data_IF_578822531769
#
_entry.id   IF_578822531769
#
_cell.length_a   1.000
_cell.length_b   1.000
_cell.length_c   1.000
_cell.angle_alpha   90.00
_cell.angle_beta   90.00
_cell.angle_gamma   90.00
#
_symmetry.space_group_name_H-M   'P 1'
#
loop_
_entity.id
_entity.type
_entity.pdbx_description
1 polymer ?
#
# COMPACT_ATOMS: atom_id res chain seq x y z
N UNK A 1 -2.42 64.99 -39.80
CA UNK A 1 -3.54 64.05 -39.85
C UNK A 1 -3.49 63.06 -39.17
N UNK A 2 -4.36 62.85 -38.59
CA UNK A 2 -4.71 61.75 -37.28
C UNK A 2 -4.51 60.31 -38.26
N UNK A 3 -3.68 59.18 -37.41
CA UNK A 3 -4.77 57.99 -37.30
C UNK A 3 -3.59 57.16 -36.64
N UNK A 4 -3.71 57.39 -35.25
CA UNK A 4 -4.06 56.48 -34.06
C UNK A 4 -3.59 55.10 -34.30
N UNK A 5 -2.68 54.97 -32.73
CA UNK A 5 -2.87 54.16 -32.16
C UNK A 5 -3.48 52.40 -32.65
N UNK A 6 -2.66 51.40 -32.79
CA UNK A 6 -2.75 50.03 -32.08
C UNK A 6 -1.11 49.47 -31.63
N UNK A 7 -1.43 49.27 -30.27
CA UNK A 7 -0.22 48.85 -29.50
C UNK A 7 -0.88 47.22 -29.17
N UNK A 8 -0.04 46.44 -29.96
CA UNK A 8 -0.20 45.17 -30.17
C UNK A 8 0.57 44.56 -28.66
N UNK A 9 0.29 44.90 -27.42
CA UNK A 9 0.21 43.77 -26.36
C UNK A 9 -0.23 42.35 -26.76
N UNK A 10 0.84 41.65 -27.22
CA UNK A 10 0.44 40.14 -27.37
C UNK A 10 0.57 39.72 -25.66
N UNK A 11 0.02 39.84 -25.07
CA UNK A 11 -0.39 38.89 -23.94
C UNK A 11 -0.41 37.55 -24.21
N UNK A 12 0.55 36.44 -24.78
CA UNK A 12 0.56 35.08 -24.44
C UNK A 12 0.42 34.93 -23.44
N UNK A 13 -1.19 34.54 -23.32
CA UNK A 13 -2.14 33.50 -22.22
C UNK A 13 -1.52 32.19 -22.40
N UNK A 14 -0.23 31.82 -22.02
CA UNK A 14 0.01 30.21 -21.95
C UNK A 14 -0.62 29.88 -21.30
N UNK A 15 -2.43 29.63 -21.61
CA UNK A 15 -2.46 28.81 -21.22
C UNK A 15 -2.03 27.07 -21.52
N UNK A 16 -1.48 26.67 -20.80
CA UNK A 16 -0.92 25.32 -20.58
C UNK A 16 -2.49 24.49 -20.08
N UNK A 17 -3.27 24.55 -20.92
CA UNK A 17 -4.47 23.37 -20.77
C UNK A 17 -3.78 21.92 -20.90
N UNK A 18 -3.00 21.24 -19.66
CA UNK A 18 -2.66 20.15 -19.76
C UNK A 18 -4.40 19.46 -20.36
N UNK A 19 -4.56 19.01 -21.32
CA UNK A 19 -5.87 18.45 -21.95
C UNK A 19 -6.30 17.74 -21.07
N UNK A 20 -7.83 18.25 -20.63
CA UNK A 20 -8.27 17.86 -19.73
C UNK A 20 -8.47 16.35 -19.85
N UNK A 21 -7.93 15.25 -19.04
CA UNK A 21 -8.07 13.86 -18.92
C UNK A 21 -9.82 13.68 -19.31
N UNK A 22 -10.06 13.05 -20.21
CA UNK A 22 -11.56 12.90 -20.70
C UNK A 22 -12.51 11.97 -19.46
N UNK A 23 -12.17 11.76 -18.39
CA UNK A 23 -12.53 11.24 -17.88
C UNK A 23 -13.35 11.90 -16.40
N UNK A 24 -12.44 13.24 -16.26
CA UNK A 24 -12.97 13.94 -15.16
C UNK A 24 -14.78 14.68 -15.69
N UNK A 25 -15.23 14.24 -14.67
CA UNK A 25 -16.42 14.62 -14.36
C UNK A 25 -17.05 15.56 -13.17
N UNK A 26 -15.91 15.93 -12.53
CA UNK A 26 -16.29 17.07 -11.23
C UNK A 26 -14.80 17.82 -10.96
N UNK A 27 -14.90 19.36 -11.13
CA UNK A 27 -13.68 19.87 -10.54
C UNK A 27 -14.24 20.82 -9.49
N UNK A 28 -12.96 20.85 -8.83
CA UNK A 28 -13.07 21.75 -7.31
C UNK A 28 -11.55 22.51 -7.67
N UNK A 29 -12.05 24.00 -7.07
CA UNK A 29 -10.91 24.97 -7.19
C UNK A 29 -10.39 25.05 -5.64
N UNK A 30 -8.91 24.68 -5.41
CA UNK A 30 -8.62 25.05 -4.24
C UNK A 30 -8.76 26.63 -3.22
N UNK A 31 -9.09 26.61 -2.12
CA UNK A 31 -9.05 27.85 -1.62
C UNK A 31 -7.80 27.92 -0.59
N UNK A 32 -8.05 29.44 -0.21
CA UNK A 32 -6.75 29.20 1.02
C UNK A 32 -6.11 28.22 2.29
N UNK A 33 -7.45 28.06 2.91
CA UNK A 33 -7.57 27.44 3.72
C UNK A 33 -7.88 25.74 3.18
N UNK A 34 -7.95 25.21 2.42
CA UNK A 34 -8.10 23.91 2.04
C UNK A 34 -6.54 22.84 2.31
N UNK A 35 -7.12 21.78 3.21
CA UNK A 35 -6.21 20.49 3.57
C UNK A 35 -6.57 19.44 1.99
N UNK A 36 -5.64 19.64 1.39
CA UNK A 36 -5.79 18.80 -0.09
C UNK A 36 -6.17 17.15 0.55
N UNK A 37 -5.41 16.96 1.14
CA UNK A 37 -6.23 15.32 1.54
C UNK A 37 -7.63 15.48 2.26
N UNK A 38 -8.31 16.35 2.78
CA UNK A 38 -9.70 16.33 3.15
C UNK A 38 -10.02 16.71 2.16
N UNK A 39 -10.06 17.44 1.00
CA UNK A 39 -10.90 17.95 -0.01
C UNK A 39 -10.82 16.54 -0.68
N UNK A 40 -9.56 15.83 -1.14
CA UNK A 40 -10.09 14.38 -1.60
C UNK A 40 -11.07 13.15 -1.10
N UNK A 41 -10.83 13.37 0.68
CA UNK A 41 -11.62 12.70 1.23
C UNK A 41 -13.20 12.94 1.31
N UNK A 42 -13.12 14.19 1.58
CA UNK A 42 -15.12 14.70 1.31
C UNK A 42 -15.77 14.44 0.10
N UNK A 43 -14.45 14.33 -1.23
CA UNK A 43 -15.26 13.67 -2.55
C UNK A 43 -15.24 12.54 -2.41
N UNK A 44 -15.22 11.78 -1.94
CA UNK A 44 -14.72 10.08 -1.67
C UNK A 44 -14.21 9.34 -2.60
N UNK A 45 -13.07 10.32 -2.52
CA UNK A 45 -11.74 9.33 -3.78
C UNK A 45 -11.10 9.33 -3.19
N UNK A 46 -10.24 7.78 -3.31
CA UNK A 46 -8.92 7.50 -3.04
C UNK A 46 -7.35 8.52 -3.11
N UNK A 47 -6.90 8.57 -2.57
CA UNK A 47 -5.53 9.27 -2.85
C UNK A 47 -4.63 9.16 -4.27
N UNK A 48 -4.82 7.48 -4.74
CA UNK A 48 -4.39 6.73 -5.72
C UNK A 48 -5.11 7.47 -7.43
N UNK A 49 -6.77 7.24 -6.89
CA UNK A 49 -7.47 7.60 -7.82
C UNK A 49 -7.60 9.61 -8.28
N UNK A 50 -7.39 10.04 -6.99
CA UNK A 50 -7.39 11.26 -7.12
C UNK A 50 -6.08 11.75 -8.51
N UNK A 51 -4.53 11.21 -7.67
CA UNK A 51 -3.23 11.45 -8.71
C UNK A 51 -3.80 10.95 -10.31
N UNK A 52 -4.43 9.92 -10.24
CA UNK A 52 -4.47 9.49 -11.59
C UNK A 52 -5.23 10.52 -12.59
N UNK A 53 -6.20 10.60 -11.94
CA UNK A 53 -7.40 11.90 -12.09
C UNK A 53 -6.50 13.32 -12.86
N UNK A 54 -5.51 13.70 -11.83
CA UNK A 54 -4.50 15.31 -11.56
C UNK A 54 -2.97 14.85 -12.43
N UNK A 55 -2.94 14.02 -13.59
CA UNK A 55 -1.85 13.67 -13.98
C UNK A 55 -0.82 13.45 -12.81
N UNK A 56 -1.06 12.38 -12.07
CA UNK A 56 -0.01 12.18 -11.12
C UNK A 56 0.53 13.48 -10.36
N UNK A 57 0.31 14.41 -10.31
CA UNK A 57 1.11 15.30 -9.57
C UNK A 57 1.64 15.28 -7.99
N UNK A 58 2.16 15.43 -7.61
CA UNK A 58 2.71 15.26 -5.83
C UNK A 58 1.39 15.98 -5.17
N UNK A 59 0.62 15.38 -4.08
CA UNK A 59 -0.01 15.45 -3.47
C UNK A 59 0.15 16.97 -2.82
N UNK A 60 1.17 17.04 -2.58
CA UNK A 60 1.92 18.26 -1.49
C UNK A 60 2.29 19.68 -2.44
N UNK A 61 2.13 19.73 -4.05
CA UNK A 61 2.45 20.79 -4.74
C UNK A 61 1.26 20.80 -4.89
N UNK A 62 -0.56 21.15 -4.82
CA UNK A 62 -0.82 21.57 -4.91
C UNK A 62 -1.17 22.90 -3.97
N UNK A 63 -1.80 23.81 -5.06
CA UNK A 63 -2.27 25.39 -3.96
C UNK A 63 -3.42 25.87 -4.41
N UNK A 64 -3.71 26.86 -3.69
CA UNK A 64 -4.39 27.73 -3.42
C UNK A 64 -5.14 28.26 -5.05
N UNK A 65 -6.29 28.06 -6.13
CA UNK A 65 -6.21 28.53 -7.05
C UNK A 65 -5.99 27.49 -7.95
N UNK A 66 -5.48 26.04 -7.74
CA UNK A 66 -5.42 24.78 -8.88
C UNK A 66 -6.56 23.86 -9.23
N UNK A 67 -7.08 24.23 -10.16
CA UNK A 67 -8.22 23.38 -10.59
C UNK A 67 -7.61 21.76 -10.81
N UNK A 68 -8.88 21.02 -9.62
CA UNK A 68 -8.58 19.80 -9.79
C UNK A 68 -9.77 18.70 -9.61
N UNK A 69 -9.33 17.79 -10.13
CA UNK A 69 -10.83 16.89 -10.76
C UNK A 69 -10.90 16.22 -9.39
N UNK A 70 -12.10 15.99 -8.80
CA UNK A 70 -12.63 15.31 -7.90
C UNK A 70 -13.62 14.29 -7.75
N UNK A 71 -13.92 13.88 -9.17
CA UNK A 71 -14.43 13.08 -9.68
C UNK A 71 -14.55 12.75 -11.33
N UNK A 72 -15.03 11.20 -11.70
CA UNK A 72 -14.05 10.46 -12.55
C UNK A 72 -14.35 9.19 -12.94
N UNK A 73 -14.49 8.77 -13.69
CA UNK A 73 -14.91 7.32 -14.22
C UNK A 73 -13.16 6.97 -14.43
N UNK A 74 -12.37 5.59 -13.16
CA UNK A 74 -10.93 5.14 -13.88
C UNK A 74 -11.28 3.51 -13.40
N UNK A 75 -10.49 2.73 -14.44
CA UNK A 75 -10.68 1.54 -14.00
C UNK A 75 -9.47 0.97 -13.29
N UNK A 76 -9.55 0.46 -12.21
CA UNK A 76 -8.97 -0.09 -11.13
C UNK A 76 -7.46 -0.29 -11.23
N UNK A 77 -7.31 -1.40 -12.50
CA UNK A 77 -6.01 -1.52 -13.15
C UNK A 77 -5.52 -0.59 -13.68
N UNK A 78 -5.81 0.91 -13.18
CA UNK A 78 -5.05 2.28 -14.12
C UNK A 78 -4.21 2.48 -12.71
N UNK A 79 -5.78 2.74 -11.50
CA UNK A 79 -5.59 3.09 -10.21
C UNK A 79 -4.03 2.59 -8.99
N UNK A 80 -4.41 1.20 -9.20
CA UNK A 80 -3.42 0.49 -8.66
C UNK A 80 -1.97 0.41 -9.34
N UNK A 81 -1.51 1.48 -10.70
CA UNK A 81 -0.34 1.71 -11.06
C UNK A 81 0.04 2.90 -10.71
N UNK A 82 -0.74 3.65 -9.48
CA UNK A 82 0.02 4.94 -8.98
C UNK A 82 0.72 4.49 -7.64
N UNK A 83 1.44 5.61 -6.95
CA UNK A 83 2.01 5.69 -6.24
C UNK A 83 1.59 6.86 -5.37
N UNK A 84 1.79 6.54 -4.20
CA UNK A 84 1.26 7.49 -3.38
C UNK A 84 2.06 8.35 -1.99
N UNK A 85 3.27 8.21 -2.43
CA UNK A 85 4.54 7.87 -1.51
C UNK A 85 4.29 9.46 -0.95
N UNK A 86 3.67 10.55 -1.33
CA UNK A 86 3.95 11.90 -0.67
C UNK A 86 3.18 12.36 0.49
N UNK A 87 2.05 11.08 0.59
CA UNK A 87 0.99 11.08 1.80
C UNK A 87 1.98 10.87 2.62
N UNK A 88 2.66 9.44 2.78
CA UNK A 88 3.68 9.11 3.38
C UNK A 88 5.09 8.41 3.21
N UNK A 89 6.23 8.89 2.83
CA UNK A 89 7.59 8.24 2.89
C UNK A 89 7.61 7.52 4.12
N UNK A 90 6.45 6.21 4.00
CA UNK A 90 7.23 5.44 4.49
C UNK A 90 8.51 4.37 4.01
N UNK A 91 9.72 5.14 5.61
CA UNK A 91 11.00 4.27 4.83
C UNK A 91 11.12 3.65 6.48
N UNK A 92 11.54 2.42 6.04
CA UNK A 92 12.32 1.93 7.09
C UNK A 92 13.01 2.53 7.86
N UNK A 93 12.42 2.46 9.20
CA UNK A 93 13.94 3.56 10.24
C UNK A 93 14.87 2.38 10.07
N UNK A 94 15.98 2.71 9.89
CA UNK A 94 17.21 2.00 9.44
C UNK A 94 17.28 1.88 11.21
N UNK A 95 18.38 0.39 11.36
CA UNK A 95 18.70 0.40 13.33
C UNK A 95 18.87 1.29 13.69
N UNK A 96 20.00 1.84 13.09
CA UNK A 96 20.25 3.19 13.73
C UNK A 96 19.34 4.56 14.05
N UNK A 97 18.53 4.56 12.91
CA UNK A 97 17.34 5.28 13.64
C UNK A 97 16.01 5.19 14.48
N UNK A 98 16.16 3.35 14.65
CA UNK A 98 15.60 2.78 16.07
C UNK A 98 16.50 3.59 17.44
N UNK A 99 17.62 3.11 16.92
CA UNK A 99 18.30 2.99 18.64
C UNK A 99 18.46 4.69 18.92
N UNK A 100 18.25 5.98 17.98
CA UNK A 100 18.05 7.20 17.88
C UNK A 100 17.05 7.37 18.96
N UNK A 101 16.24 7.11 18.80
CA UNK A 101 14.48 6.93 18.79
C UNK A 101 14.05 6.60 20.57
N UNK A 102 14.94 5.61 20.56
CA UNK A 102 14.62 4.96 21.58
C UNK A 102 15.41 5.18 22.97
N UNK A 103 16.74 6.34 22.28
CA UNK A 103 17.84 6.96 23.84
C UNK A 103 17.19 7.99 23.59
N UNK A 104 16.28 8.88 22.79
CA UNK A 104 15.86 9.36 22.87
C UNK A 104 14.66 9.82 23.87
N UNK A 105 13.46 8.57 23.48
CA UNK A 105 12.70 7.92 24.73
C UNK A 105 13.24 7.58 26.17
N UNK A 106 14.13 7.15 26.14
CA UNK A 106 15.13 7.33 27.73
C UNK A 106 15.05 8.41 28.36
N UNK A 107 15.87 9.50 27.59
CA UNK A 107 16.30 10.51 27.95
C UNK A 107 15.52 11.34 28.45
N UNK A 108 13.99 10.90 28.03
CA UNK A 108 12.75 12.17 28.05
C UNK A 108 12.06 11.57 29.21
N UNK A 109 11.84 10.22 29.11
CA UNK A 109 10.60 9.64 30.35
C UNK A 109 11.08 9.28 31.24
N UNK A 110 10.88 8.84 32.59
CA UNK A 110 10.97 8.20 33.35
C UNK A 110 10.81 6.68 32.91
N UNK A 111 10.72 6.02 34.06
CA UNK A 111 10.76 4.28 34.03
C UNK A 111 9.09 3.76 34.30
N UNK A 112 8.40 5.06 34.69
CA UNK A 112 6.82 5.06 34.92
C UNK A 112 6.14 5.37 33.95
N UNK A 113 6.63 6.50 33.61
CA UNK A 113 5.86 6.80 31.91
C UNK A 113 6.37 6.33 31.03
N UNK A 114 7.58 5.44 30.48
CA UNK A 114 7.74 4.18 29.58
C UNK A 114 6.66 3.12 30.09
N UNK A 115 6.65 2.87 31.07
CA UNK A 115 5.50 1.80 31.04
C UNK A 115 3.98 2.10 30.86
N UNK A 116 4.00 3.54 31.10
CA UNK A 116 2.71 4.14 30.77
C UNK A 116 2.57 4.10 29.15
N UNK A 117 3.50 4.37 28.42
CA UNK A 117 3.84 5.10 27.04
C UNK A 117 3.52 3.48 26.27
N UNK A 118 4.28 2.26 26.91
CA UNK A 118 4.36 0.85 26.28
C UNK A 118 2.74 0.59 26.67
N UNK A 119 1.84 0.84 27.50
CA UNK A 119 0.63 -0.01 27.57
C UNK A 119 -0.39 1.53 26.65
N UNK A 120 -0.18 2.22 26.45
CA UNK A 120 -0.84 3.32 25.71
C UNK A 120 -0.91 2.47 23.91
N UNK A 121 0.40 2.39 23.94
CA UNK A 121 0.98 1.92 22.56
C UNK A 121 0.38 0.65 21.98
N UNK A 122 0.23 -0.28 23.19
CA UNK A 122 -0.58 -1.68 23.37
C UNK A 122 -2.04 -1.15 22.49
N UNK A 123 -2.61 -0.86 23.53
CA UNK A 123 -3.84 -0.57 23.40
C UNK A 123 -4.50 -0.03 21.81
N UNK A 124 -3.67 1.04 21.44
CA UNK A 124 -3.55 1.47 19.94
C UNK A 124 -3.21 0.21 19.11
N UNK A 125 -2.47 -0.52 19.40
CA UNK A 125 -1.95 -1.38 18.42
C UNK A 125 -3.08 -2.60 18.10
N UNK A 126 -3.65 -2.88 19.71
CA UNK A 126 -4.59 -3.50 19.71
C UNK A 126 -6.08 -2.99 18.62
N UNK A 127 -6.26 -2.04 19.28
CA UNK A 127 -7.70 -1.53 18.28
C UNK A 127 -7.04 -1.40 17.10
N UNK A 128 -6.40 -1.47 16.40
CA UNK A 128 -5.29 -1.30 14.94
C UNK A 128 -5.97 -2.57 14.66
N UNK A 129 -5.17 -3.69 15.26
CA UNK A 129 -5.75 -4.94 14.86
C UNK A 129 -7.14 -5.62 14.73
N UNK A 130 -7.67 -5.33 15.86
CA UNK A 130 -9.51 -5.70 15.92
C UNK A 130 -10.14 -4.69 14.83
N UNK A 131 -9.66 -3.22 14.47
CA UNK A 131 -9.92 -2.89 13.17
C UNK A 131 -9.70 -3.12 11.67
N UNK A 132 -8.52 -3.68 11.98
CA UNK A 132 -7.89 -3.88 10.26
C UNK A 132 -8.13 -5.53 10.07
N UNK A 133 -8.80 -6.18 10.99
CA UNK A 133 -8.80 -7.92 10.89
C UNK A 133 -9.75 -7.76 9.64
N UNK A 134 -9.07 -8.14 8.32
CA UNK A 134 -9.61 -8.58 7.09
C UNK A 134 -9.92 -10.00 6.99
N UNK A 135 -10.23 -11.24 8.20
CA UNK A 135 -10.85 -12.10 7.54
C UNK A 135 -12.07 -12.58 7.53
N UNK A 136 -12.67 -10.87 7.97
CA UNK A 136 -13.96 -10.51 7.60
C UNK A 136 -14.98 -10.91 6.80
N UNK A 137 -15.63 -12.46 6.38
CA UNK A 137 -15.72 -13.08 5.18
C UNK A 137 -17.17 -12.06 4.42
N UNK A 138 -17.65 -11.21 5.30
CA UNK A 138 -18.67 -9.77 5.09
C UNK A 138 -18.28 -9.18 3.84
N UNK A 139 -19.31 -8.93 2.76
CA UNK A 139 -19.15 -7.96 1.81
C UNK A 139 -18.39 -6.71 2.17
N UNK A 140 -17.57 -6.11 1.25
CA UNK A 140 -17.08 -5.25 1.53
C UNK A 140 -18.12 -3.33 1.97
N UNK A 141 -17.93 -3.02 2.20
CA UNK A 141 -18.68 -1.94 2.64
C UNK A 141 -18.09 -0.75 3.19
N UNK A 142 -18.41 0.19 2.28
CA UNK A 142 -17.25 1.79 3.07
C UNK A 142 -17.80 2.45 4.52
N UNK A 143 -18.72 2.10 4.59
CA UNK A 143 -19.11 2.47 5.73
C UNK A 143 -18.99 1.76 7.16
N UNK A 144 -18.57 0.34 6.55
CA UNK A 144 -18.16 -0.56 7.88
C UNK A 144 -16.63 -0.37 8.08
N UNK A 145 -16.12 -0.57 6.52
CA UNK A 145 -14.17 0.52 6.87
C UNK A 145 -14.18 1.44 7.33
N UNK A 146 -14.92 2.75 7.08
CA UNK A 146 -14.72 3.87 7.76
C UNK A 146 -15.21 4.12 9.47
N UNK A 147 -16.28 2.81 9.78
CA UNK A 147 -16.76 2.55 11.41
C UNK A 147 -15.01 2.35 11.80
N UNK A 148 -14.43 1.39 11.18
CA UNK A 148 -13.24 0.91 11.38
C UNK A 148 -12.65 2.27 11.66
N UNK A 149 -11.98 3.06 10.87
CA UNK A 149 -11.11 4.23 10.46
C UNK A 149 -11.30 4.87 12.09
N UNK A 150 -12.62 5.38 12.40
CA UNK A 150 -13.37 6.18 13.17
C UNK A 150 -12.66 5.46 14.22
N UNK A 151 -12.82 4.05 14.72
CA UNK A 151 -12.39 3.40 15.84
C UNK A 151 -11.19 3.95 16.14
N UNK A 152 -10.29 3.11 15.27
CA UNK A 152 -8.71 3.35 15.48
C UNK A 152 -8.37 4.80 15.61
N UNK A 153 -9.02 6.14 15.09
CA UNK A 153 -9.19 7.62 15.24
C UNK A 153 -9.23 8.19 16.99
N UNK A 154 -10.48 7.42 17.30
CA UNK A 154 -11.13 7.94 18.62
C UNK A 154 -9.88 7.63 19.91
N UNK A 155 -9.58 5.96 19.55
CA UNK A 155 -8.54 5.53 20.36
C UNK A 155 -7.30 6.35 20.14
N UNK A 156 -7.05 7.01 19.33
CA UNK A 156 -5.60 7.97 19.32
C UNK A 156 -5.89 8.84 19.82
N UNK A 157 -6.57 9.74 19.08
CA UNK A 157 -7.58 11.25 20.02
C UNK A 157 -7.74 11.18 21.65
N UNK A 158 -8.45 10.18 21.90
CA UNK A 158 -8.53 9.87 23.67
C UNK A 158 -7.23 9.71 24.14
N UNK A 159 -6.18 9.78 23.87
CA UNK A 159 -5.06 9.19 24.36
C UNK A 159 -4.03 10.49 24.09
N UNK A 160 -4.12 11.12 23.04
CA UNK A 160 -3.26 12.38 22.45
C UNK A 160 -3.62 13.65 23.08
N UNK A 161 -5.31 13.58 23.42
CA UNK A 161 -5.69 14.44 24.21
C UNK A 161 -5.89 14.64 25.79
N UNK A 162 -5.66 13.60 25.99
CA UNK A 162 -5.64 13.19 27.82
C UNK A 162 -4.44 13.55 28.19
N UNK A 163 -4.85 14.85 29.40
CA UNK A 163 -2.90 15.03 30.23
C UNK A 163 -2.72 14.40 30.99
N UNK A 164 -3.53 12.94 31.22
CA UNK A 164 -2.70 12.12 32.41
C UNK A 164 -2.06 11.10 31.58
N UNK A 165 -2.14 11.13 30.16
CA UNK A 165 -1.85 10.41 29.40
C UNK A 165 -0.17 10.32 28.76
N UNK A 166 0.67 9.00 28.96
CA UNK A 166 2.02 10.17 28.26
C UNK A 166 2.08 10.13 26.23
N UNK A 167 0.87 9.26 26.08
CA UNK A 167 1.21 8.89 24.56
C UNK A 167 0.93 10.62 24.25
N UNK A 168 1.22 10.77 23.01
CA UNK A 168 1.12 12.57 22.02
C UNK A 168 1.42 12.25 20.90
N UNK A 169 0.87 12.69 19.91
CA UNK A 169 1.40 13.24 18.31
C UNK A 169 2.83 13.98 18.85
N UNK A 170 2.84 15.03 19.38
CA UNK A 170 3.70 15.53 20.30
C UNK A 170 4.81 14.92 20.11
N UNK A 171 4.58 14.04 20.94
CA UNK A 171 6.11 12.52 21.12
C UNK A 171 6.10 12.23 20.02
N UNK A 172 5.69 11.96 19.54
CA UNK A 172 6.00 11.18 18.12
C UNK A 172 6.83 12.33 17.05
N UNK A 173 6.41 13.34 16.96
CA UNK A 173 6.80 14.27 16.00
C UNK A 173 8.39 14.82 16.84
N UNK A 174 8.27 14.79 18.01
CA UNK A 174 9.84 14.97 18.86
C UNK A 174 11.03 13.84 18.88
N UNK A 175 10.03 12.62 18.90
CA UNK A 175 10.91 11.50 18.57
C UNK A 175 11.55 11.33 16.71
N UNK A 176 10.45 11.60 15.67
CA UNK A 176 10.92 11.77 14.30
C UNK A 176 11.48 12.86 13.97
N UNK A 177 11.97 13.93 14.26
CA UNK A 177 12.63 14.95 14.69
C UNK A 177 13.89 14.66 15.02
N UNK A 178 14.24 13.63 15.60
CA UNK A 178 15.38 13.43 16.18
C UNK A 178 16.09 12.33 15.02
N UNK A 179 14.98 11.51 15.08
CA UNK A 179 15.29 10.54 13.61
C UNK A 179 15.47 10.90 12.57
N UNK A 180 15.59 11.81 12.24
CA UNK A 180 15.09 12.77 10.72
C UNK A 180 14.71 12.44 10.27
N UNK A 181 13.05 12.18 10.47
CA UNK A 181 11.69 11.96 9.76
C UNK A 181 11.19 12.90 9.83
N UNK A 182 10.10 12.96 8.91
CA UNK A 182 8.78 13.93 8.42
C UNK A 182 7.89 14.22 9.92
N UNK A 183 7.47 15.30 10.49
CA UNK A 183 6.45 15.65 10.93
C UNK A 183 5.31 14.88 10.81
N UNK A 184 4.21 14.37 11.67
CA UNK A 184 2.62 13.71 10.79
C UNK A 184 1.56 14.73 11.74
N UNK A 185 0.56 14.85 11.34
CA UNK A 185 -0.73 15.47 11.96
C UNK A 185 -1.53 14.25 12.53
N UNK A 186 -2.21 15.10 13.56
CA UNK A 186 -3.19 14.25 14.50
C UNK A 186 -4.19 12.95 13.82
N UNK A 187 -4.73 13.58 12.56
CA UNK A 187 -5.91 12.57 11.75
C UNK A 187 -4.84 12.19 10.76
N UNK A 188 -3.72 11.68 10.65
CA UNK A 188 -2.60 10.95 9.56
C UNK A 188 -3.48 9.52 9.54
N UNK A 189 -3.13 8.89 10.27
CA UNK A 189 -3.38 7.57 10.16
C UNK A 189 -5.07 7.44 9.83
N UNK A 190 -5.66 8.61 10.24
CA UNK A 190 -7.29 8.46 9.49
C UNK A 190 -7.48 8.19 8.30
N UNK A 191 -6.86 9.60 7.93
CA UNK A 191 -7.11 9.57 6.38
C UNK A 191 -6.69 8.74 5.57
N UNK A 192 -5.53 8.14 6.16
CA UNK A 192 -5.02 6.60 5.33
C UNK A 192 -6.18 5.70 5.07
N UNK A 193 -6.02 5.65 6.67
CA UNK A 193 -7.46 4.12 6.57
C UNK A 193 -8.74 4.69 5.67
N UNK A 194 -8.94 5.66 5.55
CA UNK A 194 -10.26 6.10 5.06
C UNK A 194 -10.08 5.96 3.45
N UNK A 195 -8.78 6.92 3.15
CA UNK A 195 -8.17 6.87 1.86
C UNK A 195 -8.63 4.77 1.43
N UNK A 196 -7.73 4.07 2.23
CA UNK A 196 -7.79 2.85 1.68
C UNK A 196 -9.30 1.76 1.22
N UNK A 197 -10.17 2.25 2.66
CA UNK A 197 -11.65 2.29 2.49
C UNK A 197 -12.22 2.45 1.28
N UNK A 198 -11.69 3.90 0.51
CA UNK A 198 -12.07 4.34 -1.09
C UNK A 198 -11.50 3.31 -2.18
N UNK A 199 -10.38 2.73 -1.76
CA UNK A 199 -9.56 1.73 -2.50
C UNK A 199 -10.60 0.63 -2.50
N UNK A 200 -10.81 0.16 -1.17
CA UNK A 200 -11.69 -1.30 -1.34
C UNK A 200 -12.92 -0.80 -1.83
N UNK A 201 -13.14 0.24 -2.16
CA UNK A 201 -14.95 0.51 -2.82
C UNK A 201 -14.33 0.59 -4.19
N UNK A 202 -13.56 0.97 -4.69
CA UNK A 202 -13.01 0.90 -6.21
C UNK A 202 -12.54 -0.78 -6.55
N UNK A 203 -12.31 -1.30 -5.96
CA UNK A 203 -11.66 -2.68 -6.57
C UNK A 203 -13.60 -3.41 -6.22
N UNK A 204 -13.91 -3.36 -5.51
CA UNK A 204 -15.27 -3.47 -5.53
C UNK A 204 -16.48 -3.68 -6.68
N UNK A 205 -16.01 -2.56 -6.60
CA UNK A 205 -16.78 -2.42 -8.57
C UNK A 205 -16.53 -2.39 -9.47
N UNK A 206 -15.22 -3.40 -9.83
CA UNK A 206 -14.69 -4.05 -10.85
C UNK A 206 -15.79 -5.12 -10.97
N UNK A 207 -16.03 -5.15 -12.22
CA UNK A 207 -16.91 -6.56 -12.60
C UNK A 207 -15.67 -7.21 -13.38
N UNK A 208 -15.74 -8.29 -12.76
CA UNK A 208 -14.73 -9.68 -13.55
C UNK A 208 -15.18 -9.72 -14.82
N UNK A 209 -16.11 -9.64 -15.48
CA UNK A 209 -16.55 -9.70 -16.89
C UNK A 209 -16.11 -8.74 -17.92
N UNK A 210 -15.53 -7.65 -17.75
CA UNK A 210 -15.17 -6.61 -18.60
C UNK A 210 -13.64 -6.48 -19.28
N UNK A 211 -13.86 -8.18 -19.92
CA UNK A 211 -12.38 -7.75 -20.78
C UNK A 211 -13.05 -8.65 -22.10
N UNK A 212 -13.52 -7.99 -22.94
CA UNK A 212 -13.20 -7.77 -24.87
C UNK A 212 -11.60 -7.12 -25.30
N UNK A 213 -11.11 -7.48 -25.61
CA UNK A 213 -9.90 -7.65 -26.38
C UNK A 213 -8.68 -6.81 -25.48
N UNK A 214 -7.99 -7.35 -24.55
CA UNK A 214 -6.40 -6.75 -24.85
C UNK A 214 -5.48 -7.87 -24.70
N UNK A 215 -4.76 -7.54 -26.45
CA UNK A 215 -3.62 -8.06 -26.39
C UNK A 215 -3.28 -9.46 -27.07
N UNK A 216 -3.52 -10.17 -28.02
CA UNK A 216 -2.56 -11.54 -28.50
C UNK A 216 -1.20 -10.87 -28.51
N UNK A 217 -0.68 -11.76 -27.18
CA UNK A 217 0.96 -12.32 -27.66
C UNK A 217 0.79 -13.42 -27.59
N UNK A 218 0.42 -13.67 -29.06
CA UNK A 218 1.17 -14.99 -29.75
C UNK A 218 2.71 -15.52 -29.09
N UNK A 219 2.82 -15.83 -28.46
CA UNK A 219 4.58 -16.10 -27.91
C UNK A 219 4.93 -17.69 -27.33
N UNK A 220 4.27 -18.36 -28.24
CA UNK A 220 4.61 -20.14 -28.44
C UNK A 220 4.93 -20.74 -27.01
N UNK A 221 3.20 -21.58 -26.76
CA UNK A 221 2.90 -22.27 -25.20
C UNK A 221 3.44 -23.51 -26.49
N UNK A 222 4.31 -23.77 -26.77
CA UNK A 222 5.05 -25.06 -26.64
C UNK A 222 6.01 -26.01 -25.78
N UNK A 223 5.54 -25.82 -24.40
CA UNK A 223 5.94 -26.70 -23.32
C UNK A 223 5.95 -28.03 -24.05
N UNK A 224 7.19 -28.61 -24.22
CA UNK A 224 7.54 -29.76 -24.34
C UNK A 224 7.68 -30.58 -23.06
N UNK A 225 7.01 -31.82 -22.43
CA UNK A 225 7.35 -32.53 -21.24
C UNK A 225 8.94 -32.63 -21.04
N UNK A 226 9.73 -32.43 -19.98
CA UNK A 226 10.81 -32.93 -19.68
C UNK A 226 10.41 -34.12 -18.67
N UNK A 227 11.19 -35.07 -18.54
CA UNK A 227 11.58 -35.48 -17.72
C UNK A 227 11.69 -35.52 -16.14
N UNK A 228 12.70 -34.56 -15.58
CA UNK A 228 12.63 -34.25 -14.67
C UNK A 228 12.86 -33.18 -14.43
N UNK A 229 13.04 -32.76 -13.09
CA UNK A 229 13.04 -30.64 -12.79
C UNK A 229 14.01 -30.65 -12.28
N UNK A 230 14.32 -29.38 -12.64
CA UNK A 230 16.11 -28.65 -12.21
C UNK A 230 16.17 -28.61 -11.11
N UNK A 231 17.32 -29.12 -10.51
CA UNK A 231 17.45 -28.79 -8.96
C UNK A 231 16.92 -27.17 -8.53
N UNK A 232 16.63 -27.05 -7.22
CA UNK A 232 16.54 -25.45 -7.00
C UNK A 232 17.58 -24.72 -6.40
N UNK A 233 18.52 -24.73 -6.97
CA UNK A 233 19.69 -23.80 -7.08
C UNK A 233 19.42 -22.45 -6.49
N UNK A 234 19.48 -21.74 -5.52
CA UNK A 234 19.11 -20.61 -4.77
C UNK A 234 20.74 -19.94 -5.39
N UNK A 235 20.58 -18.89 -6.44
CA UNK A 235 21.47 -17.63 -7.24
C UNK A 235 22.07 -16.86 -6.17
N UNK A 236 21.25 -16.28 -5.27
CA UNK A 236 21.69 -15.88 -4.34
C UNK A 236 20.54 -15.46 -3.26
N UNK A 237 21.14 -14.88 -1.79
CA UNK A 237 20.31 -14.18 -0.86
C UNK A 237 19.84 -12.61 -1.21
N UNK A 238 18.77 -12.68 -1.48
CA UNK A 238 18.64 -10.90 -1.11
C UNK A 238 18.16 -10.68 0.15
N UNK A 239 19.04 -9.99 0.86
CA UNK A 239 19.54 -9.72 2.34
C UNK A 239 18.92 -8.34 2.61
N UNK A 240 18.03 -7.99 3.20
CA UNK A 240 17.62 -6.81 4.14
C UNK A 240 17.37 -6.86 5.28
N UNK A 241 18.71 -6.65 6.02
CA UNK A 241 18.99 -6.74 8.03
C UNK A 241 19.00 -8.45 8.08
N UNK A 242 17.75 -8.20 9.03
CA UNK A 242 17.50 -9.76 9.57
C UNK A 242 16.35 -10.12 8.53
N UNK A 243 15.95 -10.16 7.22
CA UNK A 243 15.31 -10.95 6.50
C UNK A 243 16.15 -10.90 4.90
N UNK A 244 16.16 -12.55 4.78
CA UNK A 244 17.18 -13.55 3.99
C UNK A 244 15.99 -13.70 3.21
N UNK A 245 15.51 -13.71 1.55
CA UNK A 245 15.01 -14.22 0.88
C UNK A 245 16.05 -14.70 -0.58
N UNK A 246 15.42 -15.67 -0.97
CA UNK A 246 16.43 -16.32 -1.33
C UNK A 246 15.86 -16.31 -2.90
N UNK A 247 16.81 -16.03 -3.91
CA UNK A 247 16.58 -15.44 -5.23
C UNK A 247 16.85 -16.53 -6.23
N UNK A 248 16.06 -16.97 -7.27
CA UNK A 248 16.38 -17.85 -8.08
C UNK A 248 16.65 -17.62 -9.78
N UNK A 249 17.23 -18.43 -10.07
CA UNK A 249 17.98 -18.17 -11.60
C UNK A 249 16.00 -17.95 -12.45
N UNK A 250 16.49 -16.91 -14.11
CA UNK A 250 15.20 -16.90 -14.57
C UNK A 250 15.19 -17.58 -15.99
N UNK A 251 14.74 -19.41 -15.40
CA UNK A 251 14.67 -20.29 -17.09
C UNK A 251 12.96 -20.11 -16.89
N UNK A 252 12.55 -19.88 -18.32
CA UNK A 252 11.23 -20.10 -18.70
C UNK A 252 10.34 -21.62 -18.21
N UNK A 253 11.65 -22.02 -17.85
CA UNK A 253 10.00 -23.51 -17.52
C UNK A 253 10.28 -23.89 -16.28
N UNK A 254 10.49 -23.12 -15.37
CA UNK A 254 10.42 -23.04 -13.61
C UNK A 254 9.54 -22.15 -12.87
N UNK A 255 8.49 -22.20 -12.58
CA UNK A 255 7.73 -21.75 -11.40
C UNK A 255 8.43 -20.69 -10.93
N UNK A 256 9.54 -20.55 -10.24
CA UNK A 256 10.03 -18.90 -9.78
C UNK A 256 10.26 -17.81 -10.71
N UNK A 257 9.94 -18.36 -12.09
CA UNK A 257 10.42 -17.39 -13.47
C UNK A 257 9.00 -16.60 -13.18
N UNK A 258 7.81 -16.99 -13.02
CA UNK A 258 6.26 -16.19 -12.77
C UNK A 258 5.84 -15.86 -11.55
N UNK A 259 6.95 -16.06 -10.72
CA UNK A 259 7.13 -15.14 -9.00
C UNK A 259 7.53 -13.65 -9.44
N UNK A 260 6.54 -12.76 -9.67
CA UNK A 260 7.04 -11.24 -9.99
C UNK A 260 7.21 -10.15 -9.23
N UNK A 261 6.84 -10.59 -7.91
CA UNK A 261 6.57 -10.31 -6.83
C UNK A 261 5.03 -9.03 -7.00
N UNK A 262 5.58 -8.01 -6.15
CA UNK A 262 4.12 -7.49 -5.58
C UNK A 262 4.02 -6.49 -6.86
N UNK A 263 3.58 -7.10 -7.85
CA UNK A 263 2.80 -6.53 -8.66
C UNK A 263 1.97 -5.38 -8.88
N UNK A 264 1.42 -5.14 -7.53
CA UNK A 264 0.55 -4.00 -7.63
C UNK A 264 1.22 -2.59 -6.68
N UNK A 265 1.14 -1.42 -7.35
CA UNK A 265 1.94 -0.06 -6.75
C UNK A 265 1.54 0.50 -5.88
N UNK A 266 -0.17 0.00 -5.59
CA UNK A 266 -0.76 -0.27 -4.54
C UNK A 266 -0.06 -0.06 -2.91
N UNK A 267 1.13 -1.11 -3.17
CA UNK A 267 1.77 -1.84 -2.49
C UNK A 267 3.50 -0.92 -2.05
N UNK A 268 3.75 -0.31 -3.31
CA UNK A 268 5.05 0.13 -3.39
C UNK A 268 5.89 1.08 -2.01
N UNK A 269 5.14 1.70 -1.51
CA UNK A 269 5.49 2.38 0.02
C UNK A 269 5.92 1.15 1.05
N UNK A 270 5.42 -0.25 0.84
CA UNK A 270 6.11 -1.59 1.46
C UNK A 270 6.29 -2.50 0.80
N UNK A 271 6.60 -1.99 -0.62
CA UNK A 271 6.68 -3.13 -1.45
C UNK A 271 7.98 -4.25 -1.12
N UNK A 272 8.93 -3.96 -0.70
CA UNK A 272 10.13 -4.18 -0.25
C UNK A 272 10.07 -5.29 1.15
N UNK A 273 9.09 -4.79 1.94
CA UNK A 273 8.42 -5.78 3.28
C UNK A 273 7.76 -6.90 2.68
N UNK A 274 6.78 -6.39 2.09
CA UNK A 274 5.82 -7.62 1.31
C UNK A 274 5.84 -7.88 0.35
N UNK A 275 7.54 -8.04 -0.04
CA UNK A 275 8.02 -9.03 -1.39
C UNK A 275 8.16 -10.35 -1.00
N UNK A 276 8.61 -10.63 0.28
CA UNK A 276 8.34 -12.11 0.41
C UNK A 276 6.89 -12.85 0.72
N UNK A 277 5.60 -12.28 0.72
CA UNK A 277 5.03 -12.18 1.08
C UNK A 277 4.15 -12.44 -0.12
N UNK A 278 4.55 -11.59 -0.95
CA UNK A 278 3.97 -11.81 -2.56
C UNK A 278 4.92 -12.91 -3.14
N UNK A 279 6.29 -12.77 -3.24
CA UNK A 279 6.51 -14.03 -4.03
C UNK A 279 6.26 -15.55 -3.73
N UNK A 280 5.93 -15.38 -2.18
CA UNK A 280 5.06 -16.77 -1.39
C UNK A 280 3.20 -17.09 -2.66
N UNK A 281 3.12 -15.86 -2.31
CA UNK A 281 1.52 -15.97 -3.00
C UNK A 281 1.15 -16.19 -4.41
N UNK A 282 2.23 -15.95 -5.03
CA UNK A 282 2.54 -15.99 -7.15
C UNK A 282 2.95 -17.43 -6.98
N UNK A 283 3.87 -17.78 -6.05
CA UNK A 283 4.74 -19.59 -5.78
C UNK A 283 3.21 -20.45 -5.73
N UNK A 284 2.24 -19.80 -4.34
CA UNK A 284 1.07 -20.75 -4.04
C UNK A 284 -0.03 -20.78 -5.42
N UNK A 285 -0.39 -19.66 -6.36
CA UNK A 285 -1.31 -19.70 -7.19
C UNK A 285 -1.20 -21.30 -8.21
N UNK A 286 0.42 -20.91 -8.09
CA UNK A 286 0.79 -22.19 -9.20
C UNK A 286 0.21 -23.73 -8.75
N UNK A 287 0.12 -24.03 -7.34
CA UNK A 287 -0.10 -25.21 -6.32
C UNK A 287 -1.52 -25.56 -5.89
N UNK A 288 -1.52 -24.63 -4.59
CA UNK A 288 -3.02 -24.85 -3.94
C UNK A 288 -4.06 -24.29 -4.86
N UNK A 289 -5.61 -24.02 -4.25
CA UNK A 289 -6.44 -23.46 -3.93
C UNK A 289 -6.10 -22.02 -3.80
N UNK A 290 -6.44 -20.66 -4.43
CA UNK A 290 -6.71 -19.36 -4.33
C UNK A 290 -6.90 -18.87 -3.70
N UNK A 291 -7.92 -19.49 -2.79
CA UNK A 291 -8.57 -19.19 -1.45
C UNK A 291 -7.18 -19.44 -0.11
N UNK A 292 -6.59 -20.20 -0.02
CA UNK A 292 -5.71 -20.85 0.72
C UNK A 292 -4.83 -19.70 0.58
N UNK A 293 -3.84 -19.78 -0.66
CA UNK A 293 -3.02 -19.03 -0.72
C UNK A 293 -3.42 -17.15 -0.76
N UNK A 294 -4.57 -16.59 -1.22
CA UNK A 294 -4.90 -15.40 -0.59
C UNK A 294 -4.69 -15.13 0.99
N UNK A 295 -5.19 -16.07 1.87
CA UNK A 295 -5.19 -16.38 3.10
C UNK A 295 -3.68 -16.94 3.79
N UNK A 296 -2.74 -17.09 2.94
CA UNK A 296 -1.38 -17.53 3.38
C UNK A 296 -0.75 -16.39 3.58
N UNK A 297 -0.96 -15.43 1.95
CA UNK A 297 -0.39 -13.53 1.86
C UNK A 297 -1.02 -12.94 2.74
N UNK A 298 -2.26 -12.75 3.72
CA UNK A 298 -2.57 -12.20 4.12
C UNK A 298 -1.84 -12.06 5.67
N UNK A 299 -2.05 -13.93 6.26
CA UNK A 299 -0.79 -14.35 7.75
C UNK A 299 0.58 -13.94 7.35
N UNK A 300 0.88 -13.96 6.11
CA UNK A 300 2.62 -13.07 6.35
C UNK A 300 2.79 -12.10 6.08
N UNK A 301 1.88 -11.09 5.22
CA UNK A 301 2.11 -9.81 5.33
C UNK A 301 1.66 -9.18 7.19
N UNK A 302 0.87 -9.80 7.45
CA UNK A 302 0.58 -9.40 9.31
C UNK A 302 1.54 -9.89 10.14
N UNK A 303 2.40 -10.80 9.81
CA UNK A 303 3.93 -11.28 10.58
C UNK A 303 4.59 -10.29 10.17
N UNK A 304 4.91 -9.49 9.00
CA UNK A 304 5.75 -9.19 8.85
C UNK A 304 5.67 -7.56 9.07
N UNK A 305 4.40 -6.93 9.36
CA UNK A 305 4.05 -6.15 9.72
C UNK A 305 4.36 -5.58 11.43
N UNK A 306 4.27 -7.16 12.19
CA UNK A 306 4.00 -7.14 13.39
C UNK A 306 5.73 -7.21 13.91
N UNK A 307 6.33 -7.94 13.25
CA UNK A 307 8.30 -8.00 13.09
C UNK A 307 8.88 -6.72 13.12
N UNK A 308 8.69 -5.67 12.11
CA UNK A 308 9.21 -4.52 11.38
C UNK A 308 8.69 -3.82 12.22
N UNK A 309 7.98 -3.50 13.12
CA UNK A 309 7.84 -2.22 13.50
C UNK A 309 7.22 -2.36 15.15
N UNK A 310 8.49 -2.66 15.73
CA UNK A 310 8.42 -2.83 17.23
C UNK A 310 7.99 -1.80 17.73
N UNK A 311 7.23 -1.37 19.00
CA UNK A 311 7.37 0.12 19.91
C UNK A 311 6.70 0.83 19.63
N UNK A 312 6.91 1.88 20.32
CA UNK A 312 6.42 3.13 19.75
C UNK A 312 6.60 3.93 18.83
N UNK A 313 7.98 4.40 18.46
CA UNK A 313 8.78 4.91 17.54
C UNK A 313 8.20 4.64 16.37
N UNK A 314 7.50 3.56 16.09
CA UNK A 314 7.72 3.31 15.01
C UNK A 314 5.65 2.67 14.89
N UNK A 315 4.90 3.30 14.97
CA UNK A 315 3.39 3.32 15.51
C UNK A 315 2.83 3.48 14.55
N UNK A 316 3.21 4.28 13.64
CA UNK A 316 2.58 5.07 12.76
C UNK A 316 2.84 3.97 11.53
N UNK A 317 4.35 3.35 11.28
CA UNK A 317 4.69 2.88 10.57
C UNK A 317 3.67 1.12 10.72
N UNK A 318 3.28 0.79 11.43
CA UNK A 318 2.37 -0.03 12.25
C UNK A 318 1.09 -0.26 11.59
N UNK A 319 0.49 1.63 11.97
CA UNK A 319 -0.28 1.45 11.09
C UNK A 319 -0.66 1.25 10.05
N UNK A 320 -0.13 2.01 9.08
CA UNK A 320 0.27 1.87 7.77
C UNK A 320 0.18 0.71 6.89
N UNK A 321 1.09 -0.29 7.61
CA UNK A 321 1.28 -1.57 7.27
C UNK A 321 0.37 -2.10 7.59
N UNK A 322 -0.52 -2.39 8.50
CA UNK A 322 -1.65 -2.79 8.76
C UNK A 322 -2.75 -2.65 7.50
N UNK A 323 -2.78 -0.86 6.98
CA UNK A 323 -3.84 -0.95 6.24
C UNK A 323 -3.56 -1.24 4.81
N UNK A 324 -2.26 -0.72 4.46
CA UNK A 324 -1.81 -1.64 3.34
C UNK A 324 -1.82 -3.40 2.81
N UNK A 325 -1.59 -3.91 4.06
CA UNK A 325 -2.29 -5.23 4.01
C UNK A 325 -2.99 -5.57 3.55
N UNK A 326 -4.26 -4.96 4.27
CA UNK A 326 -5.97 -5.27 4.26
C UNK A 326 -6.01 -4.62 2.93
N UNK A 327 -5.75 -3.78 2.53
CA UNK A 327 -5.84 -3.04 0.72
C UNK A 327 -5.33 -3.79 -0.34
N UNK A 328 -4.31 -4.83 0.44
CA UNK A 328 -3.54 -5.76 -1.16
C UNK A 328 -4.24 -6.80 -0.85
N UNK A 329 -4.53 -7.91 0.20
CA UNK A 329 -5.76 -8.46 0.45
C UNK A 329 -7.36 -8.39 0.12
N UNK A 330 -7.48 -7.79 -0.56
CA UNK A 330 -9.12 -7.15 -0.26
C UNK A 330 -8.35 -7.09 -2.26
N UNK A 331 -7.46 -6.35 -2.74
CA UNK A 331 -7.50 -6.69 -4.27
C UNK A 331 -7.39 -8.31 -4.69
N UNK A 332 -6.13 -8.64 -4.01
CA UNK A 332 -6.54 -10.27 -4.17
C UNK A 332 -7.71 -11.38 -4.26
N UNK A 333 -8.15 -10.88 -3.42
CA UNK A 333 -9.53 -11.37 -3.13
C UNK A 333 -11.04 -11.38 -3.90
N UNK A 334 -11.22 -9.48 -4.89
CA UNK A 334 -11.93 -9.24 -5.78
C UNK A 334 -11.59 -8.99 -7.14
N UNK A 335 -10.31 -8.68 -7.44
CA UNK A 335 -9.72 -8.18 -8.85
C UNK A 335 -10.31 -9.25 -9.85
N UNK A 336 -10.68 -9.29 -10.89
CA UNK A 336 -10.91 -10.31 -11.73
C UNK A 336 -9.34 -10.73 -12.19
N UNK A 337 -8.77 -9.55 -12.62
CA UNK A 337 -7.44 -9.36 -13.12
C UNK A 337 -6.56 -10.63 -12.11
N UNK A 338 -6.60 -10.90 -10.90
CA UNK A 338 -6.23 -11.81 -9.76
C UNK A 338 -6.48 -12.84 -10.36
N UNK A 339 -7.86 -12.92 -10.55
CA UNK A 339 -8.61 -14.27 -10.62
C UNK A 339 -8.06 -15.22 -12.20
N UNK A 340 -7.68 -14.27 -13.28
CA UNK A 340 -7.67 -14.63 -14.54
C UNK A 340 -5.80 -14.73 -14.24
N UNK A 341 -5.18 -14.07 -13.65
CA UNK A 341 -3.74 -14.63 -13.25
C UNK A 341 -3.69 -15.89 -12.52
N UNK A 342 -4.53 -15.94 -11.35
CA UNK A 342 -4.39 -17.50 -10.90
C UNK A 342 -4.65 -18.31 -11.77
N UNK A 343 -6.19 -18.67 -12.69
CA UNK A 343 -6.36 -19.60 -13.74
C UNK A 343 -5.28 -19.62 -14.76
N UNK A 344 -4.71 -18.47 -15.42
CA UNK A 344 -3.91 -18.93 -16.08
C UNK A 344 -2.28 -19.75 -15.39
N UNK A 345 -2.32 -19.53 -14.19
CA UNK A 345 -1.10 -20.21 -13.37
C UNK A 345 -1.53 -21.43 -12.94
N UNK A 346 -2.38 -21.46 -12.90
CA UNK A 346 -3.19 -22.92 -12.24
C UNK A 346 -3.01 -23.81 -13.88
N UNK A 347 -3.02 -23.42 -14.64
CA UNK A 347 -3.36 -24.47 -16.40
C UNK A 347 -2.23 -24.58 -16.39
N UNK A 348 -1.02 -24.12 -16.33
CA UNK A 348 0.61 -24.17 -16.86
C UNK A 348 0.62 -25.18 -16.33
N UNK A 349 0.83 -26.30 -17.67
CA UNK A 349 1.34 -27.96 -17.25
C UNK A 349 2.88 -28.03 -17.26
N UNK A 350 3.09 -28.57 -15.99
CA UNK A 350 4.32 -28.93 -15.76
C UNK A 350 4.59 -29.95 -14.88
N UNK A 351 5.73 -30.85 -15.15
CA UNK A 351 5.76 -31.67 -14.03
C UNK A 351 6.66 -31.29 -13.19
N UNK A 352 6.88 -30.00 -13.07
CA UNK A 352 7.84 -29.61 -11.68
C UNK A 352 6.53 -28.40 -11.10
N UNK A 353 5.13 -28.39 -11.25
CA UNK A 353 4.47 -27.68 -10.69
C UNK A 353 4.12 -28.68 -8.79
N UNK A 354 4.33 -28.02 -8.04
CA UNK A 354 4.34 -28.11 -6.75
C UNK A 354 4.80 -29.56 -5.80
N UNK A 355 6.40 -29.31 -6.39
CA UNK A 355 7.14 -30.37 -5.91
C UNK A 355 7.15 -29.64 -4.26
N UNK A 356 7.32 -31.40 -3.52
CA UNK A 356 7.41 -30.83 -1.86
C UNK A 356 8.80 -29.77 -1.46
N UNK A 357 9.76 -29.61 -2.33
CA UNK A 357 10.61 -28.22 -1.81
C UNK A 357 9.93 -27.17 -2.31
N UNK A 358 9.14 -27.20 -3.39
CA UNK A 358 8.24 -25.56 -3.62
C UNK A 358 7.47 -25.56 -2.69
N UNK A 359 6.98 -26.56 -1.94
CA UNK A 359 5.43 -26.27 -1.04
C UNK A 359 6.52 -26.06 -0.11
N UNK A 360 7.66 -26.78 0.50
CA UNK A 360 8.65 -26.68 2.18
C UNK A 360 9.05 -25.38 2.18
N UNK A 361 9.88 -24.63 0.73
CA UNK A 361 10.85 -23.33 0.74
C UNK A 361 9.93 -22.68 0.16
N UNK A 362 8.79 -22.27 -0.51
CA UNK A 362 8.06 -20.98 -0.69
C UNK A 362 7.01 -20.55 -0.57
N UNK A 363 5.93 -21.86 0.18
CA UNK A 363 4.37 -21.42 0.07
C UNK A 363 4.08 -22.09 1.57
N UNK A 364 4.76 -22.83 2.28
CA UNK A 364 4.27 -23.66 3.42
C UNK A 364 5.48 -23.00 4.80
N UNK A 365 6.71 -22.18 4.35
CA UNK A 365 7.53 -21.58 5.14
C UNK A 365 7.05 -19.87 5.64
N UNK A 366 5.85 -19.40 6.34
CA UNK A 366 5.98 -18.75 7.01
C UNK A 366 7.54 -17.98 7.25
N UNK A 367 7.95 -16.83 5.85
CA UNK A 367 9.16 -16.14 5.91
C UNK A 367 9.82 -16.18 7.08
N UNK A 368 11.05 -17.04 7.68
CA UNK A 368 11.24 -16.83 8.87
C UNK A 368 12.11 -15.86 8.98
N UNK A 369 12.03 -14.65 9.08
CA UNK A 369 12.87 -13.69 9.49
C UNK A 369 13.97 -14.44 10.33
N UNK A 370 15.48 -14.14 9.86
CA UNK A 370 16.17 -14.78 10.32
C UNK A 370 16.68 -14.01 11.76
#
# INVERSE_FOLDING_TARGET
MNLRKILLISTTIGLSFASSLKSCEKHYTLNENDDIFKVILNNKISFHKFKYLNGNKNLRDYKPGDDICVAGEVKFSNINKINVNEFFKMGKPTKKQIEIGNKFIKSTLNSTEIQKLNKNVKYIKDAIDDSLDSKDKSPFSVEKCKRKCDHINNVIISLNRNPNEVFSINLINNVFKKMNRPSIKENTIYMSCVSNCYIGNEVSKENPQNKENVSNESGNSRLSKRASCPSIVKVRDFKNEDLVVPVYPNTRDDVRTRVDGCSSKILNEIADYFTPACNGHDACYHCLDKSKCDDDFYDNMQYICEKNFPGFSNLIDYAQCKIYKNAAYQVVKVSGDVQWGYDQDHKWNSNCKCTTEINNKLISKNFLLA
#
